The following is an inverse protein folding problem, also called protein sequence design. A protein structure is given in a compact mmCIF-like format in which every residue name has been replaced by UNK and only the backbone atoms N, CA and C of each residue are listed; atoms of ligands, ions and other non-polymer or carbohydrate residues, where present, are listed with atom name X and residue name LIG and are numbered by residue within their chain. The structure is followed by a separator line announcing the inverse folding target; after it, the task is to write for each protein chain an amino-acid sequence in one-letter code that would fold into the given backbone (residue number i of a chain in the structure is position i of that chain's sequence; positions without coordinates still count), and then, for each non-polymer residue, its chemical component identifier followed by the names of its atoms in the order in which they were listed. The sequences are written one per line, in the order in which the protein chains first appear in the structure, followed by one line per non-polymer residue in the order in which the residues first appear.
data_IF_433637711072
#
_entry.id   IF_433637711072
#
_cell.length_a   1.000
_cell.length_b   1.000
_cell.length_c   1.000
_cell.angle_alpha   90.00
_cell.angle_beta   90.00
_cell.angle_gamma   90.00
#
_symmetry.space_group_name_H-M   'P 1'
#
loop_
_entity.id
_entity.type
_entity.pdbx_description
1 polymer ?
#
# COMPACT_ATOMS: atom_id res chain seq x y z
N UNK A 1 4.99 -20.42 12.92
CA UNK A 1 5.00 -20.87 11.10
C UNK A 1 6.03 -21.71 11.06
N UNK A 2 5.74 -21.89 10.26
CA UNK A 2 6.68 -23.33 9.61
C UNK A 2 8.26 -22.27 8.46
N UNK A 3 9.19 -22.90 7.93
CA UNK A 3 9.85 -22.18 7.17
C UNK A 3 9.19 -22.33 5.74
N UNK A 4 8.38 -23.17 5.48
CA UNK A 4 7.53 -23.66 3.93
C UNK A 4 6.66 -22.10 4.46
N UNK A 5 5.68 -22.15 5.13
CA UNK A 5 4.44 -20.88 5.19
C UNK A 5 5.25 -19.58 4.96
N UNK A 6 6.32 -20.05 5.63
CA UNK A 6 7.57 -18.07 5.47
C UNK A 6 7.88 -17.76 4.19
N UNK A 7 8.12 -18.91 3.48
CA UNK A 7 8.50 -18.72 2.25
C UNK A 7 7.57 -18.71 1.30
N UNK A 8 6.62 -18.65 1.59
CA UNK A 8 5.01 -18.73 0.82
C UNK A 8 4.31 -17.16 1.05
N UNK A 9 4.67 -16.55 1.92
CA UNK A 9 4.25 -15.37 2.50
C UNK A 9 5.27 -13.92 1.69
N UNK A 10 6.52 -14.85 1.90
CA UNK A 10 7.58 -13.82 1.35
C UNK A 10 7.36 -13.70 -0.46
N UNK A 11 6.84 -14.73 -1.16
CA UNK A 11 6.63 -14.88 -2.53
C UNK A 11 5.31 -13.82 -2.88
N UNK A 12 4.12 -13.93 -2.20
CA UNK A 12 2.99 -13.36 -2.36
C UNK A 12 3.20 -11.93 -1.92
N UNK A 13 4.26 -12.00 -1.01
CA UNK A 13 4.69 -10.05 -0.59
C UNK A 13 5.74 -9.33 -2.07
N UNK A 14 6.22 -10.50 -2.30
CA UNK A 14 7.22 -9.83 -3.30
C UNK A 14 6.39 -9.67 -4.84
N UNK A 15 5.61 -10.41 -4.76
CA UNK A 15 4.42 -10.17 -5.94
C UNK A 15 3.78 -8.76 -6.03
N UNK A 16 2.58 -8.70 -4.47
CA UNK A 16 1.92 -7.82 -4.50
C UNK A 16 2.90 -6.11 -4.36
N UNK A 17 4.70 -6.63 -3.87
CA UNK A 17 5.34 -5.11 -3.83
C UNK A 17 5.19 -4.47 -5.23
N UNK A 18 5.63 -5.34 -6.00
CA UNK A 18 5.76 -5.26 -7.96
C UNK A 18 4.56 -4.46 -8.43
N UNK A 19 3.33 -5.24 -7.75
CA UNK A 19 1.87 -4.77 -8.16
C UNK A 19 1.79 -3.24 -7.53
N UNK A 20 1.62 -2.98 -6.52
CA UNK A 20 1.54 -2.12 -6.04
C UNK A 20 2.32 -0.73 -6.02
N UNK A 21 3.63 -0.87 -6.56
CA UNK A 21 4.39 -0.37 -7.35
C UNK A 21 4.43 -0.10 -8.83
N UNK A 22 3.77 -0.85 -9.83
CA UNK A 22 3.25 -0.97 -11.10
C UNK A 22 2.47 0.15 -11.15
N UNK A 23 1.21 0.34 -10.14
CA UNK A 23 -0.05 1.25 -9.79
C UNK A 23 0.62 2.14 -9.23
N UNK A 24 1.65 2.92 -8.29
CA UNK A 24 2.03 4.17 -8.22
C UNK A 24 2.73 4.73 -9.18
N UNK A 25 3.58 3.94 -9.87
CA UNK A 25 3.94 4.47 -11.19
C UNK A 25 3.03 5.13 -12.22
N UNK A 26 1.30 5.08 -12.24
CA UNK A 26 0.68 5.22 -12.95
C UNK A 26 0.25 6.47 -12.20
N UNK A 27 0.27 6.98 -11.27
CA UNK A 27 -0.69 7.67 -10.46
C UNK A 27 0.51 9.12 -9.60
N UNK A 28 1.56 8.30 -9.64
CA UNK A 28 2.87 9.32 -8.66
C UNK A 28 4.03 8.76 -9.38
N UNK A 29 4.90 10.04 -9.46
CA UNK A 29 6.51 9.86 -9.63
C UNK A 29 7.14 9.53 -8.95
N UNK A 30 8.24 8.70 -8.76
CA UNK A 30 9.13 8.44 -7.64
C UNK A 30 10.19 9.73 -7.48
N UNK A 31 10.26 9.82 -6.03
CA UNK A 31 10.42 11.40 -5.84
C UNK A 31 12.25 11.18 -5.91
N UNK A 32 12.85 12.02 -6.54
CA UNK A 32 14.33 11.97 -6.79
C UNK A 32 14.83 12.21 -5.73
N UNK A 33 14.52 13.23 -4.79
CA UNK A 33 15.13 13.60 -3.26
C UNK A 33 14.85 12.67 -2.20
N UNK A 34 14.13 11.64 -2.44
CA UNK A 34 13.74 10.67 -1.73
C UNK A 34 13.44 9.54 -2.04
N UNK A 35 14.45 8.00 -1.79
CA UNK A 35 14.44 6.90 -2.69
C UNK A 35 13.15 5.98 -2.20
N UNK A 36 12.35 6.37 -1.56
CA UNK A 36 11.13 5.74 -0.62
C UNK A 36 9.60 7.00 -1.08
N UNK A 37 10.35 8.40 -1.38
CA UNK A 37 9.39 9.08 -2.00
C UNK A 37 8.64 9.05 -2.93
N UNK A 38 7.22 9.41 -2.84
CA UNK A 38 6.57 9.29 -4.18
C UNK A 38 5.54 10.23 -4.39
N UNK A 39 5.78 11.24 -5.31
CA UNK A 39 4.94 12.45 -5.72
C UNK A 39 3.73 12.35 -6.35
N UNK A 40 2.69 12.80 -6.31
CA UNK A 40 1.08 12.73 -6.85
C UNK A 40 1.43 13.24 -8.36
N UNK A 41 0.77 13.11 -9.59
CA UNK A 41 1.05 12.96 -10.61
C UNK A 41 0.59 14.48 -10.69
N UNK A 42 1.00 15.30 -10.49
CA UNK A 42 -0.11 16.73 -10.76
C UNK A 42 -0.11 17.15 -11.93
N UNK A 43 -1.11 17.36 -12.76
CA UNK A 43 -1.33 17.73 -13.74
C UNK A 43 -0.64 19.24 -14.48
N UNK A 44 0.54 19.12 -14.99
CA UNK A 44 1.08 20.94 -15.37
C UNK A 44 0.40 22.04 -15.80
N UNK A 45 0.29 22.85 -14.21
CA UNK A 45 -0.27 24.22 -14.68
C UNK A 45 0.82 25.10 -15.87
N UNK A 46 1.09 24.66 -16.72
CA UNK A 46 1.74 25.31 -17.71
C UNK A 46 1.11 25.73 -19.16
N UNK A 47 0.02 25.51 -19.41
CA UNK A 47 -1.17 26.11 -20.64
C UNK A 47 -2.20 26.28 -20.87
N UNK A 48 -2.40 27.86 -20.91
CA UNK A 48 -3.77 28.11 -21.12
C UNK A 48 -5.10 27.71 -20.92
N UNK A 49 -5.51 27.68 -20.17
CA UNK A 49 -6.95 27.21 -19.34
C UNK A 49 -8.01 27.65 -20.45
N UNK A 50 -8.49 27.06 -21.19
CA UNK A 50 -10.26 27.01 -21.63
C UNK A 50 -10.59 27.18 -20.67
N UNK A 51 -11.73 27.50 -19.72
CA UNK A 51 -12.74 27.82 -18.64
C UNK A 51 -13.45 26.37 -18.73
N UNK A 52 -13.59 26.15 -19.48
CA UNK A 52 -14.73 24.38 -19.44
C UNK A 52 -13.75 23.09 -19.37
N UNK A 53 -12.55 23.31 -19.23
CA UNK A 53 -11.60 22.08 -19.07
C UNK A 53 -11.25 22.42 -17.52
N UNK A 54 -11.30 23.13 -16.68
CA UNK A 54 -11.05 23.51 -15.54
C UNK A 54 -11.47 22.09 -14.35
N UNK A 55 -12.61 22.39 -14.26
CA UNK A 55 -13.38 21.41 -13.70
C UNK A 55 -13.38 19.70 -13.62
N UNK A 56 -12.57 19.00 -14.71
CA UNK A 56 -12.22 18.00 -15.12
C UNK A 56 -10.92 17.72 -14.29
N UNK A 57 -10.05 18.38 -14.34
CA UNK A 57 -8.56 18.70 -14.03
C UNK A 57 -8.72 18.43 -12.58
N UNK A 58 -9.17 19.15 -12.03
CA UNK A 58 -9.20 19.18 -10.60
C UNK A 58 -9.67 17.49 -9.91
N UNK A 59 -10.60 17.22 -10.23
CA UNK A 59 -11.30 16.01 -10.21
C UNK A 59 -9.93 15.18 -10.32
N UNK A 60 -9.59 14.94 -11.24
CA UNK A 60 -8.82 13.61 -11.27
C UNK A 60 -7.13 13.97 -10.79
N UNK A 61 -6.65 15.29 -10.51
CA UNK A 61 -5.92 15.56 -9.05
C UNK A 61 -5.83 15.23 -7.88
N UNK A 62 -6.86 15.59 -7.32
CA UNK A 62 -7.50 15.01 -6.22
C UNK A 62 -7.67 13.46 -6.10
N UNK A 63 -8.32 12.51 -7.36
CA UNK A 63 -8.60 11.37 -6.86
C UNK A 63 -7.02 10.50 -7.04
N UNK A 64 -5.98 11.42 -8.14
CA UNK A 64 -4.65 10.76 -8.17
C UNK A 64 -4.16 10.85 -6.73
N UNK A 65 -3.99 11.81 -5.86
CA UNK A 65 -3.95 12.11 -4.61
C UNK A 65 -3.91 11.07 -3.65
N UNK A 66 -5.64 10.77 -3.33
CA UNK A 66 -6.00 9.95 -2.71
C UNK A 66 -5.70 8.51 -2.86
N UNK A 67 -5.94 7.85 -4.37
CA UNK A 67 -5.04 6.62 -4.40
C UNK A 67 -3.90 6.73 -4.23
N UNK A 68 -2.87 7.72 -4.49
CA UNK A 68 -1.24 7.81 -4.37
C UNK A 68 -0.95 7.52 -2.73
N UNK A 69 -1.88 7.89 -1.63
CA UNK A 69 -1.72 7.96 -0.73
C UNK A 69 -2.26 6.48 0.03
N UNK A 70 -3.23 5.95 -0.54
CA UNK A 70 -3.95 4.80 -0.07
C UNK A 70 -2.66 3.68 -0.61
N UNK A 71 -2.34 3.98 -1.62
CA UNK A 71 -1.03 2.75 -2.13
C UNK A 71 0.30 2.89 -2.04
N UNK A 72 1.00 3.97 -1.21
CA UNK A 72 1.84 4.20 -0.24
C UNK A 72 1.50 3.95 1.12
N UNK A 73 0.39 3.78 1.89
CA UNK A 73 0.65 2.90 2.70
C UNK A 73 0.10 1.86 2.80
N UNK A 74 -0.43 0.94 1.63
CA UNK A 74 -0.04 -0.44 0.94
C UNK A 74 0.90 -0.69 0.93
N UNK A 75 1.76 -0.21 0.28
CA UNK A 75 3.45 -0.22 0.16
C UNK A 75 4.40 -0.24 1.14
N UNK A 76 4.07 0.90 2.06
CA UNK A 76 4.37 0.62 3.84
C UNK A 76 4.22 -0.38 4.34
N UNK A 77 2.91 -0.82 4.40
CA UNK A 77 2.49 -2.18 5.19
C UNK A 77 3.27 -3.29 4.54
N UNK A 78 3.88 -3.34 3.44
CA UNK A 78 3.77 -4.78 3.15
C UNK A 78 5.33 -4.54 3.39
N UNK A 79 6.26 -3.67 3.37
CA UNK A 79 7.54 -2.98 3.68
C UNK A 79 7.80 -4.27 5.56
N UNK A 80 6.37 -3.40 5.79
CA UNK A 80 6.72 -3.97 7.52
C UNK A 80 6.71 -4.96 7.77
N UNK A 81 5.67 -5.58 6.85
CA UNK A 81 5.12 -7.16 7.04
C UNK A 81 6.67 -7.65 6.90
N UNK A 82 7.53 -7.59 5.58
CA UNK A 82 8.33 -8.25 5.16
C UNK A 82 9.16 -8.17 6.32
N UNK A 83 9.75 -7.04 7.02
CA UNK A 83 10.70 -6.65 8.31
C UNK A 83 10.32 -7.55 9.24
N UNK A 84 9.12 -7.52 9.82
CA UNK A 84 8.26 -8.62 10.51
C UNK A 84 8.77 -9.82 10.52
N UNK A 85 8.69 -10.71 8.99
CA UNK A 85 9.06 -11.64 8.87
C UNK A 85 10.26 -11.88 8.95
N UNK A 86 11.00 -11.36 8.44
CA UNK A 86 12.85 -11.37 8.66
C UNK A 86 12.72 -11.31 10.80
N UNK A 87 12.26 -10.54 11.20
CA UNK A 87 12.50 -10.21 12.79
C UNK A 87 11.86 -11.85 13.43
N UNK A 88 10.87 -12.20 12.86
CA UNK A 88 9.92 -13.75 13.30
C UNK A 88 8.83 -12.85 14.25
N UNK A 89 8.56 -11.72 14.00
CA UNK A 89 7.57 -11.17 14.88
C UNK A 89 6.51 -10.46 13.83
N UNK A 90 6.15 -11.53 12.62
CA UNK A 90 4.58 -11.53 11.46
C UNK A 90 3.79 -12.11 11.97
N UNK A 91 2.72 -11.98 11.80
CA UNK A 91 1.45 -12.69 11.87
C UNK A 91 0.84 -12.06 13.29
N UNK A 92 1.58 -11.17 13.69
CA UNK A 92 0.74 -10.23 14.96
C UNK A 92 -0.29 -9.02 14.97
N UNK A 93 -1.29 -9.18 15.30
CA UNK A 93 -2.06 -7.68 15.23
C UNK A 93 -1.30 -6.85 16.05
N UNK A 94 -1.51 -5.79 15.19
CA UNK A 94 -0.66 -4.41 16.11
C UNK A 94 -1.56 -4.18 16.81
N UNK A 95 -3.19 -3.95 16.41
CA UNK A 95 -4.15 -3.40 17.78
C UNK A 95 -4.37 -4.37 18.95
N UNK A 96 -4.44 -5.65 19.29
CA UNK A 96 -4.76 -7.02 20.16
C UNK A 96 -3.42 -7.93 20.14
N UNK A 97 -2.72 -7.60 19.53
CA UNK A 97 -1.25 -8.88 20.21
C UNK A 97 -1.77 -9.60 19.56
N UNK A 98 -2.82 -10.28 19.41
CA UNK A 98 -3.41 -12.07 18.79
C UNK A 98 -2.42 -12.32 17.84
N UNK A 99 -2.14 -13.55 17.53
CA UNK A 99 -2.09 -14.23 16.53
C UNK A 99 -2.69 -13.83 15.24
N UNK A 100 -2.14 -13.68 14.21
CA UNK A 100 -3.05 -13.60 12.98
C UNK A 100 -3.13 -14.86 12.18
N UNK A 101 -3.94 -15.78 12.17
CA UNK A 101 -4.06 -16.95 11.70
C UNK A 101 -3.24 -17.02 10.05
N UNK A 102 -3.08 -18.23 10.04
CA UNK A 102 -2.14 -17.96 8.38
C UNK A 102 -2.71 -17.98 7.23
N UNK A 103 -4.01 -18.77 6.97
CA UNK A 103 -5.38 -18.66 5.96
C UNK A 103 -5.70 -17.12 5.48
N UNK A 104 -5.65 -16.18 6.66
CA UNK A 104 -6.00 -14.77 6.48
C UNK A 104 -4.73 -14.07 6.21
N UNK A 105 -3.34 -14.52 6.32
CA UNK A 105 -2.27 -13.73 6.11
C UNK A 105 -1.91 -14.37 4.66
N UNK A 106 -2.25 -15.35 3.94
CA UNK A 106 -2.33 -16.12 2.74
C UNK A 106 -3.47 -15.40 1.83
N UNK A 107 -4.04 -15.01 2.11
CA UNK A 107 -5.24 -14.28 1.74
C UNK A 107 -4.76 -12.30 1.42
N UNK A 108 -4.33 -12.17 2.60
CA UNK A 108 -4.19 -10.36 2.68
C UNK A 108 -2.63 -10.64 3.49
N UNK A 109 -1.64 -10.80 3.10
CA UNK A 109 -0.03 -10.67 3.20
C UNK A 109 0.53 -9.45 4.05
N UNK A 110 -0.18 -7.97 3.79
CA UNK A 110 -0.12 -7.13 3.83
C UNK A 110 -0.57 -6.47 5.34
N UNK A 111 -1.80 -7.49 6.19
CA UNK A 111 -2.61 -7.26 6.81
C UNK A 111 -2.17 -7.20 8.37
N UNK A 112 -2.29 -5.95 9.10
CA UNK A 112 -1.43 -5.34 10.63
C UNK A 112 -2.53 -5.90 10.97
N UNK A 113 -3.46 -5.77 11.34
CA UNK A 113 -4.73 -6.29 11.84
C UNK A 113 -5.27 -8.17 11.99
N UNK A 114 -5.90 -8.64 13.24
CA UNK A 114 -6.60 -9.75 13.37
C UNK A 114 -8.49 -9.37 12.36
N UNK A 115 -8.66 -10.68 12.29
CA UNK A 115 -10.22 -10.57 11.45
C UNK A 115 -11.04 -10.04 12.43
N UNK A 116 -11.10 -9.85 13.77
CA UNK A 116 -11.63 -9.02 15.03
C UNK A 116 -11.80 -7.42 14.65
N UNK A 117 -9.92 -6.97 14.83
CA UNK A 117 -9.69 -5.75 14.61
C UNK A 117 -10.09 -5.12 13.11
N UNK A 118 -9.57 -5.76 12.18
CA UNK A 118 -10.17 -5.69 11.04
C UNK A 118 -11.55 -5.23 10.51
N UNK A 119 -12.70 -6.41 11.27
CA UNK A 119 -14.30 -5.70 10.99
C UNK A 119 -14.40 -5.11 11.81
N UNK A 120 -13.81 -4.51 13.07
CA UNK A 120 -13.92 -3.35 13.34
C UNK A 120 -13.33 -1.81 12.85
N UNK A 121 -13.16 -1.90 11.96
CA UNK A 121 -12.15 -0.65 11.32
C UNK A 121 -13.61 -0.19 10.17
N UNK A 122 -13.98 -1.25 9.50
CA UNK A 122 -15.25 -1.00 8.40
C UNK A 122 -16.09 -0.77 8.78
N UNK A 123 -16.48 -0.65 10.08
CA UNK A 123 -18.04 -0.02 9.87
C UNK A 123 -18.24 1.78 11.00
#
# INVERSE_FOLDING_TARGET
MTQEQIQKISDILDSEEERVRQELAVVAVKDPATPEGYQPKIADYGGEIDEDDTARKTTDSETNTALEHELKHHLDAILTAREKLKKGHYGLCEKCGVEIPFERLQAMPATPYCIKCSELESQ
#
